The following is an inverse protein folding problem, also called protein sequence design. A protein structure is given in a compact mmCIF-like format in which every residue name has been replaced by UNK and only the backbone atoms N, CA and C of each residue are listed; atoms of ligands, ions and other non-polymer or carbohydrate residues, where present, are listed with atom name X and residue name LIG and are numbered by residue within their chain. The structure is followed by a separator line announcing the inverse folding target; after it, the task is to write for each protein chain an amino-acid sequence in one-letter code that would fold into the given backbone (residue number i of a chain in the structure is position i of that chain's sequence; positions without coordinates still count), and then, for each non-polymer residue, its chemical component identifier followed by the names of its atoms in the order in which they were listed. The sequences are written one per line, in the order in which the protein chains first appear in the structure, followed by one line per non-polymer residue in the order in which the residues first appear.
data_IF_827224468902
#
_entry.id   IF_827224468902
#
_cell.length_a   1.000
_cell.length_b   1.000
_cell.length_c   1.000
_cell.angle_alpha   90.00
_cell.angle_beta   90.00
_cell.angle_gamma   90.00
#
_symmetry.space_group_name_H-M   'P 1'
#
loop_
_entity.id
_entity.type
_entity.pdbx_description
1 polymer ?
#
# COMPACT_ATOMS: atom_id res chain seq x y z
N UNK A 1 8.11 22.89 -22.64
CA UNK A 1 7.38 23.53 -22.54
C UNK A 1 5.77 22.59 -22.12
N UNK A 2 6.06 22.78 -20.41
CA UNK A 2 5.37 21.74 -19.83
C UNK A 2 3.47 22.18 -20.07
N UNK A 3 2.98 21.75 -20.63
CA UNK A 3 1.44 22.25 -20.75
C UNK A 3 1.46 22.56 -18.64
N UNK A 4 0.82 23.24 -18.73
CA UNK A 4 0.69 23.98 -17.27
C UNK A 4 -1.17 23.48 -17.38
N UNK A 5 -1.80 22.35 -16.99
CA UNK A 5 -2.59 21.65 -16.75
C UNK A 5 -3.97 22.30 -16.33
N UNK A 6 -4.17 23.54 -16.66
CA UNK A 6 -4.66 24.88 -16.02
C UNK A 6 -6.38 24.29 -15.56
N UNK A 7 -6.54 23.70 -14.26
CA UNK A 7 -7.67 23.41 -13.79
C UNK A 7 -8.54 24.05 -13.44
N UNK A 8 -9.97 23.36 -14.85
CA UNK A 8 -11.06 24.26 -15.39
C UNK A 8 -11.96 23.89 -15.02
N UNK A 9 -13.25 24.42 -15.27
CA UNK A 9 -14.81 23.93 -15.09
C UNK A 9 -15.00 22.76 -15.65
N UNK A 10 -14.50 22.67 -17.58
CA UNK A 10 -14.58 21.77 -18.18
C UNK A 10 -13.68 20.38 -17.77
N UNK A 11 -12.25 20.79 -16.96
CA UNK A 11 -11.86 19.45 -16.39
C UNK A 11 -12.32 18.79 -15.49
N UNK A 12 -12.99 19.39 -14.45
CA UNK A 12 -13.87 19.41 -13.21
C UNK A 12 -15.37 18.42 -13.79
N UNK A 13 -16.15 19.03 -14.54
CA UNK A 13 -17.23 18.66 -15.24
C UNK A 13 -16.82 16.98 -15.64
N UNK A 14 -15.70 16.94 -16.35
CA UNK A 14 -15.20 15.48 -17.01
C UNK A 14 -14.63 14.84 -15.80
N UNK A 15 -14.22 15.34 -14.92
CA UNK A 15 -13.67 13.94 -13.91
C UNK A 15 -14.73 13.48 -13.13
N UNK A 16 -15.80 14.37 -13.03
CA UNK A 16 -17.27 14.08 -12.55
C UNK A 16 -17.79 12.90 -13.12
N UNK A 17 -17.70 13.21 -14.68
CA UNK A 17 -18.53 12.14 -15.29
C UNK A 17 -18.11 10.88 -15.74
N UNK A 18 -16.45 10.70 -14.83
CA UNK A 18 -15.42 9.89 -15.19
C UNK A 18 -15.65 8.99 -13.89
N UNK A 19 -16.81 9.68 -13.21
CA UNK A 19 -17.11 8.53 -11.39
C UNK A 19 -15.60 8.67 -10.50
N UNK A 20 -14.74 9.51 -10.79
CA UNK A 20 -13.64 9.66 -10.34
C UNK A 20 -14.17 10.12 -8.39
N UNK A 21 -13.48 9.45 -7.79
CA UNK A 21 -13.71 9.89 -6.54
C UNK A 21 -14.64 8.67 -5.86
N UNK A 22 -15.39 7.82 -6.85
CA UNK A 22 -16.44 7.13 -6.52
C UNK A 22 -16.16 5.71 -6.89
N UNK A 23 -17.03 4.82 -5.94
CA UNK A 23 -16.82 3.49 -6.55
C UNK A 23 -15.92 2.99 -4.94
N UNK A 24 -16.09 1.42 -5.02
CA UNK A 24 -15.41 0.72 -3.62
C UNK A 24 -14.37 -0.52 -4.57
N UNK A 25 -13.17 -0.82 -4.12
CA UNK A 25 -12.47 -1.73 -4.40
C UNK A 25 -12.24 -1.75 -5.94
N UNK A 26 -12.82 -2.65 -6.67
CA UNK A 26 -12.16 -2.80 -8.23
C UNK A 26 -12.75 -1.57 -9.04
N UNK A 27 -14.18 -1.30 -8.15
CA UNK A 27 -14.58 -0.10 -8.61
C UNK A 27 -14.54 1.29 -8.90
N UNK A 28 -13.81 1.32 -7.58
CA UNK A 28 -13.08 2.46 -7.25
C UNK A 28 -12.08 3.17 -8.45
N UNK A 29 -12.23 4.67 -8.59
CA UNK A 29 -11.68 5.83 -9.86
C UNK A 29 -10.96 7.08 -8.72
N UNK A 30 -9.35 6.40 -8.75
CA UNK A 30 -8.96 7.60 -8.13
C UNK A 30 -8.65 9.09 -9.05
N UNK A 31 -8.97 9.86 -7.85
CA UNK A 31 -9.00 11.40 -8.82
C UNK A 31 -8.22 12.06 -9.67
N UNK A 32 -6.80 11.83 -9.21
CA UNK A 32 -5.72 11.88 -10.08
C UNK A 32 -4.73 10.45 -10.68
N UNK A 33 -4.77 10.28 -11.89
CA UNK A 33 -3.64 9.10 -11.96
C UNK A 33 -2.73 9.93 -12.46
N UNK A 34 -1.39 8.42 -12.81
CA UNK A 34 -0.01 9.08 -12.91
C UNK A 34 -0.10 9.90 -14.20
N UNK A 35 -0.88 9.83 -15.64
CA UNK A 35 -0.97 10.54 -16.29
C UNK A 35 -2.08 11.98 -16.09
N UNK A 36 -2.24 12.53 -15.02
CA UNK A 36 -2.76 13.79 -14.60
C UNK A 36 -1.46 14.77 -14.44
N UNK A 37 -0.65 14.43 -14.05
CA UNK A 37 0.47 15.52 -13.39
C UNK A 37 1.73 15.16 -14.34
N UNK A 38 2.56 16.45 -14.87
CA UNK A 38 3.17 16.59 -15.56
C UNK A 38 4.33 15.73 -14.69
N UNK A 39 5.36 14.56 -14.59
CA UNK A 39 6.47 13.87 -13.45
C UNK A 39 7.46 15.20 -13.17
N UNK A 40 7.25 15.24 -12.18
CA UNK A 40 8.59 15.77 -11.11
C UNK A 40 8.96 14.94 -10.04
N UNK A 41 8.46 13.92 -10.33
CA UNK A 41 9.44 12.85 -9.25
C UNK A 41 9.15 11.44 -10.22
N UNK A 42 9.11 9.90 -9.43
CA UNK A 42 8.61 8.76 -9.74
C UNK A 42 7.17 8.65 -9.17
N UNK A 43 6.36 8.24 -10.41
CA UNK A 43 5.11 7.30 -10.52
C UNK A 43 4.41 6.15 -10.77
N UNK A 44 4.20 5.16 -9.88
CA UNK A 44 4.17 3.87 -9.59
C UNK A 44 2.23 3.46 -10.30
N UNK A 45 2.04 2.85 -11.01
CA UNK A 45 1.19 1.82 -11.14
C UNK A 45 1.48 0.33 -10.88
N UNK A 46 0.45 -0.06 -9.74
CA UNK A 46 0.81 -1.50 -8.73
C UNK A 46 -0.18 -2.15 -8.62
N UNK A 47 -0.73 -3.13 -8.72
CA UNK A 47 -1.73 -4.14 -8.84
C UNK A 47 -2.42 -4.33 -7.39
N UNK A 48 -3.29 -4.03 -6.62
CA UNK A 48 -3.50 -3.89 -5.21
C UNK A 48 -4.37 -5.67 -5.38
N UNK A 49 -3.72 -6.61 -4.58
CA UNK A 49 -4.89 -8.02 -4.27
C UNK A 49 -5.91 -7.39 -3.22
N UNK A 50 -5.82 -6.36 -2.39
CA UNK A 50 -7.04 -5.83 -2.01
C UNK A 50 -7.86 -5.28 -2.35
N UNK A 51 -7.79 -3.82 -3.22
CA UNK A 51 -8.57 -3.53 -4.12
C UNK A 51 -9.10 -4.28 -5.27
N UNK A 52 -8.17 -5.21 -5.74
CA UNK A 52 -9.04 -5.83 -7.14
C UNK A 52 -8.49 -4.96 -8.30
N UNK A 53 -7.44 -4.39 -8.42
CA UNK A 53 -7.59 -3.18 -9.14
C UNK A 53 -5.73 -2.42 -9.40
N UNK A 54 -5.79 -1.62 -9.91
CA UNK A 54 -4.11 -0.95 -10.30
C UNK A 54 -4.27 0.41 -9.44
N UNK A 55 -3.48 0.71 -8.86
CA UNK A 55 -3.58 1.69 -7.91
C UNK A 55 -2.37 2.64 -8.45
N UNK A 56 -2.81 4.00 -8.04
CA UNK A 56 -2.11 5.02 -8.97
C UNK A 56 -1.19 5.61 -7.70
N UNK A 57 0.02 5.60 -7.82
CA UNK A 57 0.89 6.52 -6.45
C UNK A 57 1.94 7.61 -7.47
N UNK A 58 2.25 8.38 -7.01
CA UNK A 58 2.19 10.12 -7.44
C UNK A 58 3.90 10.08 -6.86
N UNK A 59 4.08 9.67 -5.59
CA UNK A 59 5.19 9.37 -5.34
C UNK A 59 6.06 8.16 -4.98
N UNK A 60 7.42 7.87 -4.04
CA UNK A 60 7.94 6.91 -3.72
C UNK A 60 7.09 7.04 -2.16
N UNK A 61 6.86 8.08 -1.14
CA UNK A 61 6.82 8.11 -0.16
C UNK A 61 4.96 7.36 -0.23
N UNK A 62 4.27 7.64 -1.32
CA UNK A 62 3.19 6.84 -1.53
C UNK A 62 3.34 5.42 -1.48
N UNK A 63 4.36 4.92 -2.45
CA UNK A 63 4.46 3.76 -2.95
C UNK A 63 4.84 2.90 -1.67
N UNK A 64 5.99 3.70 -0.73
CA UNK A 64 5.89 2.93 0.89
C UNK A 64 4.85 2.86 1.46
N UNK A 65 4.06 3.94 1.89
CA UNK A 65 2.74 3.90 2.68
C UNK A 65 2.33 2.64 2.23
N UNK A 66 1.83 2.58 0.83
CA UNK A 66 0.57 1.78 0.36
C UNK A 66 1.43 0.66 0.36
N UNK A 67 2.64 -0.07 0.29
CA UNK A 67 3.19 -1.33 0.88
C UNK A 67 3.10 -1.89 2.36
N UNK A 68 2.73 -0.70 3.32
CA UNK A 68 1.85 -0.89 4.46
C UNK A 68 0.93 -1.12 4.30
N UNK A 69 0.14 -0.84 3.81
CA UNK A 69 -1.22 -0.79 3.61
C UNK A 69 -1.99 -2.09 3.04
N UNK A 70 -0.73 -2.64 1.60
CA UNK A 70 -1.20 -3.82 1.33
C UNK A 70 -0.53 -4.74 2.45
N UNK A 71 -0.09 -4.79 3.17
CA UNK A 71 0.62 -6.10 3.66
C UNK A 71 -0.59 -6.21 4.86
N UNK A 72 -0.92 -4.86 5.57
CA UNK A 72 -1.95 -5.19 6.77
C UNK A 72 -2.76 -6.25 6.78
N UNK A 73 -3.61 -7.13 7.21
CA UNK A 73 -4.64 -8.28 7.26
C UNK A 73 -5.41 -7.51 7.15
N UNK A 74 -5.76 -6.36 8.46
CA UNK A 74 -7.18 -5.92 8.88
C UNK A 74 -7.76 -4.80 7.72
N UNK A 75 -6.74 -4.28 6.52
CA UNK A 75 -7.29 -3.31 5.43
C UNK A 75 -8.03 -4.42 4.11
N UNK A 76 -9.36 -3.96 3.96
CA UNK A 76 -9.99 -4.54 3.27
C UNK A 76 -10.08 -3.76 1.55
N UNK A 77 -10.00 -2.16 1.99
CA UNK A 77 -9.91 -1.73 0.44
C UNK A 77 -9.34 -0.17 0.91
N UNK A 78 -8.59 0.21 -0.37
CA UNK A 78 -7.74 1.00 -0.16
C UNK A 78 -7.93 1.98 -1.31
N UNK A 79 -8.48 3.61 -1.38
CA UNK A 79 -8.45 4.70 -2.19
C UNK A 79 -7.83 5.61 -2.30
N UNK A 80 -6.77 5.47 -3.13
CA UNK A 80 -5.75 6.42 -3.32
C UNK A 80 -6.36 7.65 -4.05
N UNK A 81 -5.57 9.18 -4.03
CA UNK A 81 -6.03 10.73 -4.11
C UNK A 81 -7.33 10.73 -4.43
N UNK A 82 -8.04 10.54 -2.99
CA UNK A 82 -9.45 10.24 -2.42
C UNK A 82 -9.63 12.19 -2.28
N UNK A 83 -11.28 12.42 -3.50
CA UNK A 83 -11.30 13.58 -3.36
C UNK A 83 -12.21 14.18 -2.23
N UNK A 84 -11.79 15.24 -1.71
CA UNK A 84 -12.88 15.89 -1.11
C UNK A 84 -14.01 16.76 -1.58
N UNK A 85 -14.97 16.63 -2.16
CA UNK A 85 -16.24 16.77 -3.33
C UNK A 85 -17.32 17.40 -2.16
N UNK A 86 -17.53 17.22 -1.36
CA UNK A 86 -18.67 17.40 -0.54
C UNK A 86 -18.31 18.83 0.67
N UNK A 87 -17.26 19.59 0.50
CA UNK A 87 -16.42 20.66 0.96
C UNK A 87 -17.54 21.62 1.23
N UNK A 88 -18.47 21.96 0.48
CA UNK A 88 -19.17 23.11 1.11
C UNK A 88 -20.70 22.09 2.09
N UNK A 89 -20.30 21.59 2.85
CA UNK A 89 -21.06 21.00 3.62
C UNK A 89 -20.38 21.93 5.51
N UNK A 90 -18.85 21.87 4.90
CA UNK A 90 -18.37 21.96 6.31
C UNK A 90 -17.80 23.94 6.60
N UNK A 91 -18.33 24.58 5.54
CA UNK A 91 -17.77 25.71 5.00
C UNK A 91 -18.53 26.24 6.60
N UNK A 92 -19.10 26.54 7.34
CA UNK A 92 -19.74 26.96 8.73
C UNK A 92 -18.92 27.09 9.58
N UNK A 93 -17.89 25.85 9.76
CA UNK A 93 -16.80 25.39 10.57
C UNK A 93 -15.75 26.31 9.87
N UNK A 94 -15.33 26.77 9.14
CA UNK A 94 -14.08 27.31 8.37
C UNK A 94 -14.33 28.74 8.60
N UNK A 95 -12.75 29.20 8.82
CA UNK A 95 -12.37 31.30 8.74
C UNK A 95 -12.44 31.10 7.70
N UNK A 96 -12.63 32.68 6.83
CA UNK A 96 -12.59 33.66 6.16
C UNK A 96 -11.13 33.70 5.15
N UNK A 97 -9.75 32.56 6.03
CA UNK A 97 -8.64 32.67 5.20
C UNK A 97 -8.53 30.70 4.65
N UNK A 98 -9.56 30.05 5.50
CA UNK A 98 -9.50 28.51 4.58
C UNK A 98 -10.72 28.56 3.72
N UNK A 99 -11.77 29.62 3.71
CA UNK A 99 -12.80 29.28 2.89
C UNK A 99 -12.03 30.11 1.61
N UNK A 100 -11.16 30.95 1.13
CA UNK A 100 -10.49 31.41 0.23
C UNK A 100 -9.47 30.48 -0.25
N UNK A 101 -9.16 29.35 0.28
CA UNK A 101 -9.27 27.89 -0.57
C UNK A 101 -9.64 27.08 -1.03
N UNK A 102 -10.89 27.21 -0.61
CA UNK A 102 -11.85 26.24 -1.34
C UNK A 102 -12.10 26.37 -2.89
N UNK A 103 -11.85 27.75 -3.60
CA UNK A 103 -11.52 27.87 -4.95
C UNK A 103 -10.62 28.14 -5.41
N UNK A 104 -10.09 28.20 -6.41
CA UNK A 104 -9.15 28.87 -7.69
C UNK A 104 -9.76 30.50 -7.75
N UNK A 105 -8.03 30.97 -7.38
CA UNK A 105 -8.62 33.31 -7.46
C UNK A 105 -8.27 32.96 -8.85
N UNK A 106 -7.97 32.72 -9.78
CA UNK A 106 -8.04 33.07 -11.01
C UNK A 106 -9.10 32.24 -11.94
N UNK A 107 -9.60 30.74 -11.44
CA UNK A 107 -10.50 30.38 -12.35
C UNK A 107 -11.69 30.25 -11.81
N UNK A 108 -12.00 30.78 -10.07
CA UNK A 108 -12.81 30.55 -9.41
C UNK A 108 -13.76 29.15 -9.40
N UNK A 109 -13.31 28.19 -10.30
CA UNK A 109 -13.58 26.97 -10.19
C UNK A 109 -12.99 26.04 -8.67
N UNK A 110 -14.10 25.23 -8.06
CA UNK A 110 -13.78 24.78 -6.89
C UNK A 110 -12.08 23.65 -6.95
N UNK A 111 -11.69 24.31 -6.02
CA UNK A 111 -10.40 23.42 -5.60
C UNK A 111 -10.27 22.56 -4.99
N UNK A 112 -10.59 21.36 -5.95
CA UNK A 112 -10.74 19.76 -5.13
C UNK A 112 -9.56 19.53 -4.45
N UNK A 113 -9.70 19.50 -3.28
CA UNK A 113 -8.48 18.74 -2.14
C UNK A 113 -8.68 17.11 -1.91
N UNK A 114 -7.14 16.14 -1.77
CA UNK A 114 -7.12 15.42 -2.30
C UNK A 114 -6.61 14.87 -0.40
N UNK A 115 -7.47 13.61 0.02
CA UNK A 115 -6.79 12.89 1.00
C UNK A 115 -5.89 11.96 -0.15
N UNK A 116 -4.61 11.87 0.54
CA UNK A 116 -3.50 10.79 0.01
C UNK A 116 -3.90 9.03 -0.14
N UNK A 117 -5.11 8.64 0.73
CA UNK A 117 -5.70 7.52 1.53
C UNK A 117 -6.53 7.63 2.21
N UNK A 118 -7.86 7.39 1.78
CA UNK A 118 -8.82 6.66 2.41
C UNK A 118 -8.69 5.16 2.47
N UNK A 119 -8.58 4.64 3.97
CA UNK A 119 -8.43 2.86 4.34
C UNK A 119 -9.68 3.01 4.36
N UNK A 120 -10.49 1.30 4.62
CA UNK A 120 -11.08 0.67 5.16
C UNK A 120 -10.49 -0.31 5.75
N UNK A 121 -10.77 -0.72 6.56
CA UNK A 121 -10.20 -1.81 7.42
C UNK A 121 -11.18 -2.45 8.56
N UNK A 122 -11.16 -4.00 9.16
CA UNK A 122 -11.83 -4.47 9.96
C UNK A 122 -11.33 -4.74 11.13
N UNK A 123 -11.93 -4.10 12.17
CA UNK A 123 -11.01 -4.09 14.08
C UNK A 123 -11.40 -5.65 14.34
N UNK A 124 -10.69 -6.04 15.35
CA UNK A 124 -11.10 -7.13 16.12
C UNK A 124 -12.22 -7.94 16.29
N UNK A 125 -13.34 -6.57 16.53
CA UNK A 125 -14.59 -7.38 16.70
C UNK A 125 -15.12 -7.37 15.38
N UNK A 126 -14.73 -7.59 14.57
CA UNK A 126 -15.28 -7.68 12.63
C UNK A 126 -16.08 -6.58 12.34
N UNK A 127 -15.77 -5.52 12.90
CA UNK A 127 -16.66 -3.97 12.50
C UNK A 127 -15.90 -3.56 11.62
N UNK A 128 -16.46 -2.80 10.61
CA UNK A 128 -15.89 -2.24 9.55
C UNK A 128 -15.68 -0.58 9.68
N UNK A 129 -14.49 -0.21 9.66
CA UNK A 129 -14.08 1.20 10.44
C UNK A 129 -13.16 1.54 8.98
N UNK A 130 -13.27 3.53 8.62
CA UNK A 130 -12.27 3.99 7.96
C UNK A 130 -11.39 4.93 8.71
N UNK A 131 -10.83 5.61 7.89
CA UNK A 131 -9.33 6.04 8.34
C UNK A 131 -8.42 7.04 6.85
N UNK A 132 -8.44 8.25 7.57
CA UNK A 132 -8.05 9.14 6.14
C UNK A 132 -6.31 9.30 6.57
N UNK A 133 -5.41 9.19 5.56
CA UNK A 133 -4.15 9.36 5.72
C UNK A 133 -3.59 10.24 4.31
N UNK A 134 -2.70 11.59 4.70
CA UNK A 134 -1.81 12.56 3.71
C UNK A 134 -0.49 12.32 3.87
N UNK A 135 0.07 12.23 3.06
CA UNK A 135 1.80 12.01 2.92
C UNK A 135 1.83 13.83 2.42
N UNK A 136 2.62 13.94 3.61
CA UNK A 136 3.04 15.34 2.80
C UNK A 136 4.92 14.58 3.86
N UNK A 137 6.07 16.03 3.17
CA UNK A 137 7.44 15.88 3.48
C UNK A 137 7.09 16.36 4.41
N UNK A 138 8.40 16.66 5.76
CA UNK A 138 8.10 17.34 6.99
C UNK A 138 8.42 18.79 6.60
N UNK A 139 8.99 19.02 5.71
CA UNK A 139 9.86 20.86 5.35
C UNK A 139 8.16 21.19 4.48
N UNK A 140 7.51 20.69 4.29
CA UNK A 140 6.07 21.09 3.20
C UNK A 140 5.47 21.62 4.85
N UNK A 141 5.29 20.98 6.01
CA UNK A 141 4.76 21.29 6.96
C UNK A 141 4.64 22.60 7.64
N UNK A 142 5.64 23.34 7.45
CA UNK A 142 6.39 24.47 7.53
C UNK A 142 5.56 25.99 6.92
N UNK A 143 4.93 25.70 5.64
CA UNK A 143 4.38 26.53 5.06
C UNK A 143 3.27 26.28 4.70
N UNK A 144 2.61 27.74 5.48
CA UNK A 144 1.59 28.09 5.73
C UNK A 144 0.37 27.65 5.20
N UNK A 145 0.61 27.90 3.69
CA UNK A 145 -0.12 27.14 2.75
C UNK A 145 -0.71 25.44 2.82
N UNK A 146 0.35 24.77 3.23
CA UNK A 146 0.16 23.70 3.43
C UNK A 146 -0.70 23.37 4.46
N UNK A 147 -0.40 23.67 5.39
CA UNK A 147 -0.92 24.32 7.31
C UNK A 147 -2.21 24.27 6.95
N UNK A 148 -3.16 24.87 6.08
CA UNK A 148 -4.00 25.29 5.92
C UNK A 148 -4.94 24.75 5.28
N UNK A 149 -4.19 23.45 4.41
CA UNK A 149 -4.70 22.67 3.27
C UNK A 149 -4.95 21.85 4.14
N UNK A 150 -4.17 21.69 5.54
CA UNK A 150 -4.45 20.12 6.26
C UNK A 150 -4.82 20.41 7.28
N UNK A 151 -5.65 21.71 7.89
CA UNK A 151 -6.51 21.75 8.46
C UNK A 151 -7.75 21.67 8.20
N UNK A 152 -8.17 22.30 6.39
CA UNK A 152 -9.67 21.72 5.93
C UNK A 152 -9.43 20.56 5.61
N UNK A 153 -8.49 19.39 5.54
CA UNK A 153 -8.77 17.98 5.59
C UNK A 153 -9.34 17.30 6.67
N UNK A 154 -8.68 17.99 7.73
CA UNK A 154 -8.70 17.76 8.93
C UNK A 154 -10.63 18.02 9.70
N UNK A 155 -10.88 19.07 9.21
CA UNK A 155 -12.69 19.55 9.45
C UNK A 155 -13.35 18.51 9.00
N UNK A 156 -12.75 18.49 7.52
CA UNK A 156 -13.61 17.42 6.67
C UNK A 156 -14.02 16.35 7.58
N UNK A 157 -13.19 15.85 7.34
CA UNK A 157 -12.56 13.93 8.36
C UNK A 157 -13.60 14.20 9.67
N UNK A 158 -12.63 14.65 9.95
CA UNK A 158 -13.94 15.03 11.79
C UNK A 158 -15.43 15.12 11.70
N UNK A 159 -15.85 16.04 10.76
CA UNK A 159 -17.46 16.18 10.55
C UNK A 159 -18.00 15.22 10.20
N UNK A 160 -16.94 13.84 9.79
CA UNK A 160 -17.44 12.35 9.13
C UNK A 160 -16.74 11.17 10.32
N UNK A 161 -16.60 12.09 11.00
CA UNK A 161 -16.31 10.95 12.47
C UNK A 161 -15.23 9.94 11.90
N UNK A 162 -14.65 10.51 10.55
CA UNK A 162 -13.51 9.47 10.35
C UNK A 162 -11.93 9.80 10.59
N UNK A 163 -11.30 8.97 11.06
CA UNK A 163 -9.59 9.53 11.94
C UNK A 163 -9.10 9.78 10.60
N UNK A 164 -8.48 10.94 10.72
CA UNK A 164 -7.58 12.25 9.84
C UNK A 164 -6.04 11.83 11.04
N UNK A 165 -5.29 11.46 10.09
CA UNK A 165 -3.50 11.83 9.96
C UNK A 165 -2.61 12.31 9.19
N UNK A 166 -1.68 12.55 9.28
CA UNK A 166 -0.83 13.39 8.40
C UNK A 166 0.63 12.04 8.71
N UNK A 167 1.05 11.76 7.48
CA UNK A 167 2.12 10.75 7.67
C UNK A 167 3.09 11.44 6.65
N UNK A 168 4.67 11.64 7.58
CA UNK A 168 5.62 12.01 6.78
C UNK A 168 6.69 10.77 6.57
N UNK A 169 7.69 10.98 5.78
CA UNK A 169 8.65 9.83 5.74
C UNK A 169 9.07 9.26 7.07
N UNK A 170 9.49 9.72 7.58
CA UNK A 170 9.93 9.50 8.88
C UNK A 170 9.04 8.40 9.64
N UNK A 171 7.61 8.63 9.91
CA UNK A 171 6.78 7.40 10.17
C UNK A 171 6.71 6.13 9.45
N UNK A 172 7.29 5.95 8.00
CA UNK A 172 7.34 5.02 7.60
C UNK A 172 8.94 3.91 7.71
N UNK A 173 8.40 2.63 8.16
CA UNK A 173 9.48 1.73 8.26
C UNK A 173 10.44 1.68 6.97
N UNK A 174 11.39 1.87 6.92
CA UNK A 174 11.73 1.41 4.91
C UNK A 174 12.17 0.60 4.81
N UNK A 175 13.00 -0.28 6.03
CA UNK A 175 13.48 -1.35 5.93
C UNK A 175 11.53 -2.50 5.85
N UNK A 176 11.07 -2.52 6.27
CA UNK A 176 9.74 -3.26 6.08
C UNK A 176 8.63 -2.87 4.88
N UNK A 177 9.07 -2.04 4.07
CA UNK A 177 8.37 -1.27 3.04
C UNK A 177 8.94 -1.78 1.55
N UNK A 178 10.35 -2.06 2.75
CA UNK A 178 11.09 -3.12 1.00
C UNK A 178 11.02 -3.58 1.21
N UNK A 179 10.86 -5.14 2.15
CA UNK A 179 11.03 -6.19 2.72
C UNK A 179 9.61 -6.62 1.48
N UNK A 180 8.47 -5.59 2.15
CA UNK A 180 6.90 -5.93 1.44
C UNK A 180 7.43 -5.64 -0.23
N UNK A 181 7.61 -4.70 -0.50
CA UNK A 181 8.31 -4.85 -2.23
C UNK A 181 8.68 -6.34 -2.78
N UNK A 182 9.62 -6.84 -2.12
CA UNK A 182 10.40 -7.73 -2.06
C UNK A 182 9.50 -9.06 -2.42
N UNK A 183 8.60 -9.08 -1.61
CA UNK A 183 7.93 -10.89 -1.47
C UNK A 183 6.57 -10.37 -1.92
N UNK A 184 5.86 -9.32 -1.96
CA UNK A 184 4.60 -9.04 -2.92
C UNK A 184 4.14 -9.79 -4.18
N UNK A 185 5.35 -9.41 -5.03
CA UNK A 185 5.08 -9.67 -6.38
C UNK A 185 4.80 -11.27 -6.46
N UNK A 186 5.59 -12.08 -5.53
CA UNK A 186 5.55 -13.55 -5.64
C UNK A 186 4.36 -14.80 -5.11
N UNK A 187 3.40 -13.18 -5.05
CA UNK A 187 1.98 -14.04 -4.92
C UNK A 187 1.03 -14.15 -6.71
N UNK A 188 1.89 -13.43 -7.49
CA UNK A 188 1.25 -13.34 -9.13
C UNK A 188 2.09 -15.01 -9.70
N UNK A 189 1.42 -16.30 -8.97
CA UNK A 189 2.42 -16.83 -9.37
C UNK A 189 2.60 -17.64 -10.82
N UNK A 190 1.48 -16.85 -11.71
CA UNK A 190 0.94 -17.32 -12.81
C UNK A 190 1.80 -16.16 -14.03
N UNK A 191 2.64 -15.18 -13.11
CA UNK A 191 3.61 -13.96 -14.23
C UNK A 191 4.95 -14.98 -14.19
N UNK A 192 5.05 -16.21 -13.40
CA UNK A 192 6.67 -17.06 -13.25
C UNK A 192 6.11 -18.35 -14.03
N UNK A 193 4.79 -18.33 -14.77
CA UNK A 193 4.58 -20.09 -15.13
C UNK A 193 4.90 -20.87 -14.39
N UNK A 194 4.39 -20.35 -13.06
CA UNK A 194 3.83 -21.62 -11.69
C UNK A 194 2.61 -21.64 -11.62
N UNK A 195 1.97 -23.29 -11.84
CA UNK A 195 0.37 -23.18 -11.33
C UNK A 195 0.38 -23.41 -10.11
N UNK A 196 -1.26 -23.12 -9.67
CA UNK A 196 -1.42 -23.20 -8.29
C UNK A 196 -1.62 -24.39 -7.67
N UNK A 197 -0.92 -25.56 -7.97
CA UNK A 197 -0.82 -26.82 -7.77
C UNK A 197 0.35 -27.25 -7.94
N UNK A 198 1.45 -26.35 -8.44
CA UNK A 198 3.24 -26.62 -8.45
C UNK A 198 3.27 -25.68 -7.28
N UNK A 199 2.74 -24.38 -6.86
CA UNK A 199 3.45 -23.75 -6.14
C UNK A 199 2.50 -24.06 -4.74
N UNK A 200 1.70 -25.18 -4.67
CA UNK A 200 1.34 -25.96 -2.98
C UNK A 200 1.70 -26.93 -3.05
N UNK A 201 2.25 -27.72 -3.97
CA UNK A 201 3.65 -28.76 -3.68
C UNK A 201 4.74 -28.01 -3.19
N UNK A 202 5.34 -27.15 -3.83
CA UNK A 202 6.50 -26.07 -3.73
C UNK A 202 6.47 -26.19 -2.64
N UNK A 203 5.33 -24.80 -1.98
CA UNK A 203 5.22 -24.50 -0.84
C UNK A 203 5.40 -25.31 0.41
N UNK A 204 4.87 -26.83 -0.10
CA UNK A 204 4.46 -27.66 1.44
C UNK A 204 6.09 -27.63 1.60
N UNK A 205 7.00 -28.53 0.19
CA UNK A 205 8.41 -29.25 0.29
C UNK A 205 8.99 -27.93 1.07
N UNK A 206 9.13 -26.84 0.74
CA UNK A 206 9.95 -25.78 0.79
C UNK A 206 9.99 -25.81 2.45
N UNK A 207 8.47 -25.89 3.00
CA UNK A 207 8.59 -25.47 4.50
C UNK A 207 9.05 -26.81 5.50
N UNK A 208 9.47 -27.61 4.83
CA UNK A 208 9.66 -28.97 5.60
C UNK A 208 11.18 -29.02 5.43
N UNK A 209 11.55 -28.35 4.32
CA UNK A 209 13.33 -28.05 4.32
C UNK A 209 13.82 -27.19 5.11
N UNK A 210 13.13 -26.11 5.05
CA UNK A 210 13.14 -24.76 6.22
C UNK A 210 13.23 -25.27 8.07
N UNK A 211 12.04 -26.01 8.26
CA UNK A 211 12.32 -26.67 9.25
C UNK A 211 13.31 -27.17 10.29
N UNK A 212 13.56 -28.26 9.50
CA UNK A 212 14.59 -29.43 9.45
C UNK A 212 15.98 -29.28 9.01
N UNK A 213 16.40 -27.57 9.20
CA UNK A 213 17.68 -27.54 9.08
C UNK A 213 18.20 -26.26 9.42
N UNK A 214 19.71 -26.17 9.58
CA UNK A 214 20.11 -25.42 10.96
C UNK A 214 20.59 -24.73 9.22
N UNK A 215 21.16 -25.07 7.70
CA UNK A 215 21.92 -24.09 7.07
C UNK A 215 20.88 -23.30 6.63
N UNK A 216 22.35 -21.89 5.50
CA UNK A 216 21.83 -20.80 4.93
C UNK A 216 20.65 -20.76 3.80
N UNK A 217 19.57 -20.13 4.45
CA UNK A 217 18.26 -20.06 3.23
C UNK A 217 18.77 -20.08 1.98
N UNK A 218 20.21 -19.70 1.54
CA UNK A 218 20.52 -19.74 0.03
C UNK A 218 21.24 -21.25 -0.33
N UNK A 219 21.63 -21.65 0.67
CA UNK A 219 21.76 -23.17 0.51
C UNK A 219 20.16 -23.87 0.39
N UNK A 220 19.85 -23.55 1.36
CA UNK A 220 18.24 -24.06 1.19
C UNK A 220 17.32 -24.45 -0.09
N UNK A 221 17.41 -23.47 -0.83
CA UNK A 221 16.53 -22.49 -2.25
C UNK A 221 17.50 -23.29 -3.21
N UNK A 222 19.16 -23.58 -3.41
CA UNK A 222 19.85 -24.25 -4.17
C UNK A 222 19.48 -25.49 -4.11
N UNK A 223 19.34 -26.52 -2.53
CA UNK A 223 19.05 -27.77 -2.52
C UNK A 223 17.82 -27.77 -3.40
N UNK A 224 16.68 -27.17 -2.73
CA UNK A 224 14.98 -27.18 -3.56
C UNK A 224 14.92 -27.13 -5.00
N UNK A 225 15.95 -26.23 -5.47
CA UNK A 225 15.98 -26.32 -7.11
C UNK A 225 16.56 -27.45 -7.69
N UNK A 226 17.77 -27.77 -7.35
CA UNK A 226 18.16 -29.26 -7.44
C UNK A 226 17.13 -30.50 -7.46
N UNK A 227 16.93 -30.63 -5.87
CA UNK A 227 15.88 -32.24 -5.66
C UNK A 227 14.26 -32.15 -6.26
N UNK A 228 13.97 -30.65 -7.10
CA UNK A 228 12.80 -30.71 -7.31
C UNK A 228 12.68 -30.75 -8.85
N UNK A 229 13.95 -30.34 -9.52
CA UNK A 229 14.55 -30.91 -10.63
C UNK A 229 13.93 -29.35 -11.19
N UNK A 230 13.64 -27.70 -10.64
CA UNK A 230 13.23 -26.84 -11.46
C UNK A 230 14.16 -26.28 -12.09
N UNK A 231 13.61 -24.92 -12.74
CA UNK A 231 14.74 -23.99 -12.98
C UNK A 231 15.52 -23.58 -11.72
N UNK A 232 16.74 -22.66 -12.02
CA UNK A 232 17.37 -22.47 -11.32
C UNK A 232 16.55 -20.95 -10.44
N UNK A 233 16.13 -20.46 -9.33
CA UNK A 233 15.86 -19.19 -8.48
C UNK A 233 14.15 -19.68 -8.22
N UNK A 234 13.37 -21.40 -8.42
CA UNK A 234 12.48 -21.68 -8.08
C UNK A 234 12.34 -21.42 -6.52
N UNK A 235 13.11 -21.80 -5.96
CA UNK A 235 12.95 -21.63 -4.91
C UNK A 235 13.35 -20.27 -3.97
N UNK A 236 13.63 -19.49 -4.51
CA UNK A 236 13.61 -18.15 -3.84
C UNK A 236 12.38 -17.61 -4.39
N UNK A 237 11.55 -17.83 -5.27
CA UNK A 237 10.41 -17.83 -5.62
C UNK A 237 9.17 -18.39 -4.79
N UNK A 238 9.38 -19.26 -4.04
CA UNK A 238 8.79 -20.06 -3.32
C UNK A 238 9.17 -19.32 -2.20
N UNK A 239 10.01 -19.49 -1.59
CA UNK A 239 10.20 -18.67 -0.35
C UNK A 239 9.67 -17.17 -0.37
N UNK A 240 9.88 -16.25 -1.07
CA UNK A 240 8.70 -14.88 -0.95
C UNK A 240 7.94 -15.63 -1.35
N UNK A 241 7.17 -16.43 -2.06
CA UNK A 241 5.81 -16.84 -1.45
C UNK A 241 4.72 -17.41 -0.23
N UNK A 242 6.05 -17.93 0.27
CA UNK A 242 5.34 -18.29 1.57
C UNK A 242 5.81 -17.19 2.83
N UNK A 243 6.62 -16.08 2.51
CA UNK A 243 6.18 -15.26 3.57
C UNK A 243 5.14 -14.39 2.47
N UNK A 244 5.20 -14.09 1.71
CA UNK A 244 4.07 -13.13 1.29
C UNK A 244 2.53 -13.63 1.31
N UNK A 245 2.72 -14.86 1.18
CA UNK A 245 0.95 -15.77 1.94
C UNK A 245 1.03 -16.25 3.22
N UNK A 246 1.64 -15.52 3.82
CA UNK A 246 1.70 -15.70 5.38
C UNK A 246 1.98 -17.20 5.94
N UNK A 247 2.55 -17.96 5.30
CA UNK A 247 2.54 -19.36 5.94
C UNK A 247 4.06 -19.40 6.54
N UNK A 248 4.81 -18.38 5.75
CA UNK A 248 6.18 -18.19 7.25
C UNK A 248 6.08 -16.48 7.54
N UNK A 249 6.00 -16.29 8.85
CA UNK A 249 6.38 -15.44 9.43
C UNK A 249 7.72 -14.98 9.56
N UNK A 250 8.62 -14.23 9.69
CA UNK A 250 9.72 -13.36 8.89
C UNK A 250 9.50 -11.52 10.08
N UNK A 251 10.57 -11.17 10.85
CA UNK A 251 10.57 -9.90 11.01
C UNK A 251 10.70 -8.88 9.92
N UNK A 252 9.81 -8.72 9.28
CA UNK A 252 9.62 -7.51 8.66
C UNK A 252 10.56 -6.18 8.43
N UNK A 253 10.46 -6.13 9.81
CA UNK A 253 11.62 -4.49 10.01
C UNK A 253 13.22 -5.09 9.90
N UNK A 254 13.70 -5.92 9.70
CA UNK A 254 14.71 -6.48 9.39
C UNK A 254 15.62 -6.91 8.06
N UNK A 255 16.20 -7.01 7.65
CA UNK A 255 16.55 -7.00 6.33
C UNK A 255 17.37 -8.56 6.35
N UNK A 256 16.08 -9.12 5.30
CA UNK A 256 16.24 -10.33 4.32
C UNK A 256 17.65 -10.95 4.12
N UNK A 257 17.93 -11.40 5.02
CA UNK A 257 19.20 -11.65 4.31
C UNK A 257 19.66 -13.05 3.92
N UNK A 258 19.54 -13.76 2.38
CA UNK A 258 19.41 -15.39 2.19
C UNK A 258 21.08 -15.42 3.14
N UNK A 259 21.62 -15.70 3.43
CA UNK A 259 22.97 -16.03 3.97
C UNK A 259 22.91 -16.58 5.52
N UNK A 260 21.53 -16.10 6.41
CA UNK A 260 21.03 -16.30 7.47
C UNK A 260 20.38 -17.90 7.36
N UNK A 261 20.51 -18.32 8.31
CA UNK A 261 19.38 -19.51 9.11
C UNK A 261 18.45 -19.28 9.47
N UNK A 262 17.27 -20.06 9.27
CA UNK A 262 15.84 -19.79 9.14
C UNK A 262 16.40 -19.28 10.92
N UNK A 263 16.63 -19.11 12.08
CA UNK A 263 16.74 -19.26 12.98
C UNK A 263 17.40 -17.75 13.32
N UNK A 264 18.32 -17.11 12.61
CA UNK A 264 18.67 -16.01 12.53
C UNK A 264 17.95 -15.02 11.85
N UNK A 265 17.19 -15.17 10.73
CA UNK A 265 15.84 -14.44 10.29
C UNK A 265 14.47 -14.54 11.21
N UNK A 266 14.60 -15.66 12.41
CA UNK A 266 13.02 -15.70 13.26
C UNK A 266 12.02 -16.06 12.52
N UNK A 267 12.48 -17.23 11.44
CA UNK A 267 11.38 -17.81 10.48
C UNK A 267 10.51 -18.73 12.02
N UNK A 268 9.26 -18.56 11.54
CA UNK A 268 7.53 -18.82 12.36
C UNK A 268 6.60 -19.36 11.22
N UNK A 269 6.42 -20.91 11.38
CA UNK A 269 5.49 -21.28 10.56
C UNK A 269 4.04 -20.96 10.78
N UNK A 270 3.53 -20.78 9.78
CA UNK A 270 1.87 -20.80 10.31
C UNK A 270 1.02 -22.26 9.56
N UNK A 271 0.64 -22.92 10.70
CA UNK A 271 0.15 -24.42 10.43
C UNK A 271 -1.48 -24.31 9.77
N UNK A 272 -1.55 -24.80 8.81
CA UNK A 272 -3.36 -24.61 8.07
C UNK A 272 -4.20 -23.96 9.47
N UNK A 273 -3.68 -24.29 10.88
CA UNK A 273 -4.86 -24.19 11.83
C UNK A 273 -4.71 -22.66 12.76
N UNK A 274 -3.76 -22.15 12.51
CA UNK A 274 -3.38 -21.11 13.34
C UNK A 274 -2.98 -21.06 14.58
N UNK A 275 -1.67 -22.26 14.94
CA UNK A 275 -1.05 -22.50 16.04
C UNK A 275 0.21 -22.40 15.10
N UNK A 276 1.09 -21.42 15.58
CA UNK A 276 2.34 -21.38 15.46
C UNK A 276 3.47 -22.14 16.44
N UNK A 277 3.90 -22.96 15.51
CA UNK A 277 5.54 -23.82 16.04
C UNK A 277 6.54 -23.07 15.84
N UNK A 278 6.97 -22.77 17.03
CA UNK A 278 8.71 -22.25 16.86
C UNK A 278 9.47 -23.40 16.33
N UNK A 279 10.42 -22.68 15.48
CA UNK A 279 11.21 -23.95 15.01
C UNK A 279 12.35 -24.75 15.65
N UNK A 280 12.41 -23.95 17.28
CA UNK A 280 13.19 -24.75 17.98
C UNK A 280 12.57 -25.70 18.85
N UNK A 281 12.39 -26.67 18.72
CA UNK A 281 11.59 -27.95 19.34
C UNK A 281 11.34 -29.41 18.71
N UNK A 282 12.72 -29.89 17.46
CA UNK A 282 12.68 -31.16 17.75
C UNK A 282 14.05 -30.93 17.41
#
# INVERSE_FOLDING_TARGET
MATNSTWTEAKFKRFLSEKRGQGKHEQYHPWLTVSDIPSRGRSTRIFSHKANRIVHLLTDTQLRYFYLLEWNESITDINEQFPLLEMELIVDQLDESLLKRLKNSKTNVPHIMLTTFLVTAINEQGQEYQFARTLKDAAELEKKATIERLELQRVYWNSRKINFGIVTPHEIPIQKSKNIEWVLPALNIQYFGVSEREMSQYAEWMSQLITNTDEQIQSILHSFDREMKVEVGTGLLVFRYLIASRRININMNKEINLKFSPEELEVQIIDRGGETKDASNS
#
